data_IF_610033457053
#
_entry.id   IF_610033457053
#
_cell.length_a   1.000
_cell.length_b   1.000
_cell.length_c   1.000
_cell.angle_alpha   90.00
_cell.angle_beta   90.00
_cell.angle_gamma   90.00
#
_symmetry.space_group_name_H-M   'P 1'
#
loop_
_entity.id
_entity.type
_entity.pdbx_description
1 polymer ?
#
# COMPACT_ATOMS: atom_id res chain seq x y z
N UNK A 1 -36.91 12.67 0.08
CA UNK A 1 -36.15 11.80 -0.55
C UNK A 1 -35.22 11.60 0.58
N UNK A 2 -35.14 9.90 0.61
CA UNK A 2 -33.94 9.61 1.92
C UNK A 2 -32.86 9.81 1.22
N UNK A 3 -32.13 10.28 2.40
CA UNK A 3 -30.50 11.08 2.19
C UNK A 3 -29.54 9.73 1.99
N UNK A 4 -28.60 9.31 0.91
CA UNK A 4 -27.64 8.06 1.06
C UNK A 4 -27.10 8.14 2.27
N UNK A 5 -26.68 6.85 2.62
CA UNK A 5 -26.02 6.51 3.77
C UNK A 5 -24.54 6.22 3.20
N UNK A 6 -23.50 6.88 3.99
CA UNK A 6 -22.01 6.46 3.69
C UNK A 6 -21.50 6.15 4.80
N UNK A 7 -20.66 5.05 5.16
CA UNK A 7 -19.84 4.37 5.89
C UNK A 7 -18.51 4.54 5.34
N UNK A 8 -17.90 5.82 6.35
CA UNK A 8 -16.37 6.93 6.12
C UNK A 8 -15.64 6.04 7.08
N UNK A 9 -14.26 5.58 6.44
CA UNK A 9 -13.26 5.30 7.06
C UNK A 9 -12.48 6.26 7.64
N UNK A 10 -12.41 6.58 8.84
CA UNK A 10 -11.43 7.91 9.43
C UNK A 10 -10.22 7.41 9.79
N UNK A 11 -9.30 8.05 9.71
CA UNK A 11 -7.81 7.32 10.34
C UNK A 11 -7.32 8.47 10.95
N UNK A 12 -7.87 9.65 11.30
CA UNK A 12 -7.53 10.43 12.43
C UNK A 12 -6.53 11.59 11.27
N UNK A 13 -6.30 10.96 9.96
CA UNK A 13 -5.54 12.04 9.03
C UNK A 13 -6.35 13.26 8.45
N UNK A 14 -5.59 14.03 7.56
CA UNK A 14 -6.15 15.32 6.68
C UNK A 14 -6.76 14.56 5.62
N UNK A 15 -6.86 13.34 5.40
CA UNK A 15 -7.39 13.28 4.00
C UNK A 15 -9.04 12.56 4.05
N UNK A 16 -9.15 12.03 5.27
CA UNK A 16 -10.26 10.91 5.78
C UNK A 16 -11.01 12.41 6.40
N UNK A 17 -10.52 13.02 6.87
CA UNK A 17 -11.02 14.52 7.88
C UNK A 17 -12.08 15.22 6.55
N UNK A 18 -11.35 15.31 5.75
CA UNK A 18 -11.62 16.08 4.44
C UNK A 18 -12.73 15.33 3.67
N UNK A 19 -12.28 14.14 3.67
CA UNK A 19 -13.48 13.35 2.87
C UNK A 19 -15.02 13.67 3.77
N UNK A 20 -15.10 13.41 5.10
CA UNK A 20 -16.15 13.89 6.09
C UNK A 20 -16.44 14.79 5.55
N UNK A 21 -15.64 15.76 5.80
CA UNK A 21 -16.39 17.52 5.37
C UNK A 21 -17.12 17.42 4.21
N UNK A 22 -16.40 16.91 2.65
CA UNK A 22 -16.66 16.72 1.09
C UNK A 22 -18.19 16.26 1.09
N UNK A 23 -18.56 14.99 2.14
CA UNK A 23 -19.45 14.37 1.79
C UNK A 23 -20.76 14.73 2.45
N UNK A 24 -20.80 15.46 3.84
CA UNK A 24 -21.54 15.77 4.47
C UNK A 24 -22.24 17.01 3.71
N UNK A 25 -21.42 18.02 3.17
CA UNK A 25 -21.37 18.79 1.95
C UNK A 25 -22.27 18.68 0.54
N UNK A 26 -21.87 17.08 0.28
CA UNK A 26 -22.85 16.92 -0.75
C UNK A 26 -24.10 16.28 -0.73
N UNK A 27 -24.62 16.35 0.86
CA UNK A 27 -26.02 15.92 1.57
C UNK A 27 -26.24 14.56 2.12
N UNK A 28 -24.82 13.53 1.88
CA UNK A 28 -24.95 12.53 2.38
C UNK A 28 -25.48 12.15 3.79
N UNK A 29 -26.01 10.84 4.14
CA UNK A 29 -25.67 10.72 5.75
C UNK A 29 -24.82 10.40 6.23
N UNK A 30 -23.25 10.65 6.85
CA UNK A 30 -22.39 9.97 6.34
C UNK A 30 -21.99 9.71 8.40
N UNK A 31 -21.25 7.92 8.28
CA UNK A 31 -21.47 7.75 9.62
C UNK A 31 -19.59 7.31 9.50
N UNK A 32 -18.81 7.73 10.08
CA UNK A 32 -17.87 7.38 10.76
C UNK A 32 -17.03 6.59 11.22
N UNK A 33 -16.12 5.72 11.10
CA UNK A 33 -15.38 4.69 11.71
C UNK A 33 -14.34 4.47 11.74
N UNK A 34 -13.15 4.46 12.53
CA UNK A 34 -11.91 4.22 12.74
C UNK A 34 -12.22 2.64 12.61
N UNK A 35 -10.97 2.23 12.33
CA UNK A 35 -10.81 0.79 12.10
C UNK A 35 -9.10 0.36 12.83
N UNK A 36 -9.36 0.06 14.27
CA UNK A 36 -8.32 0.21 15.42
C UNK A 36 -7.19 -1.28 14.28
N UNK A 37 -6.08 -1.09 13.72
CA UNK A 37 -5.54 -2.15 13.12
C UNK A 37 -4.15 -2.30 13.91
N UNK A 38 -3.11 -1.53 14.74
CA UNK A 38 -2.64 -1.44 15.92
C UNK A 38 -2.34 -0.10 16.73
N UNK A 39 -1.56 -1.01 17.31
CA UNK A 39 -1.31 0.27 18.84
C UNK A 39 0.20 0.19 18.98
N UNK A 40 0.89 1.26 18.85
CA UNK A 40 2.43 1.81 19.13
C UNK A 40 2.68 2.14 20.72
N UNK A 41 3.20 1.28 20.80
CA UNK A 41 3.58 1.47 22.40
C UNK A 41 3.91 2.97 22.90
N UNK A 42 4.49 3.80 21.82
CA UNK A 42 4.82 5.28 22.00
C UNK A 42 3.78 5.82 21.69
N UNK A 43 2.72 5.33 21.46
CA UNK A 43 1.31 6.47 21.41
C UNK A 43 0.81 6.45 22.75
N UNK A 44 1.98 6.04 24.43
CA UNK A 44 2.06 6.59 25.51
C UNK A 44 2.65 7.82 25.88
N UNK A 45 3.51 8.31 24.94
CA UNK A 45 4.80 9.04 25.21
C UNK A 45 4.59 10.08 24.37
N UNK A 46 4.28 11.29 24.84
CA UNK A 46 4.07 12.27 24.14
C UNK A 46 3.07 12.93 23.08
N UNK A 47 2.35 13.53 23.64
CA UNK A 47 1.19 14.23 22.70
C UNK A 47 1.17 15.51 23.53
N UNK A 48 1.13 16.50 22.63
CA UNK A 48 1.13 18.01 23.06
C UNK A 48 -0.40 17.81 24.09
N UNK A 49 -0.20 18.50 25.13
CA UNK A 49 -1.34 18.89 26.31
C UNK A 49 -2.28 18.57 26.16
N UNK A 50 -2.46 19.03 24.81
CA UNK A 50 -4.23 19.57 24.40
C UNK A 50 -4.23 18.54 23.66
N UNK A 51 -3.87 17.49 23.31
CA UNK A 51 -4.63 16.28 22.79
C UNK A 51 -4.36 15.05 23.77
N UNK A 52 -3.46 15.36 24.62
CA UNK A 52 -3.41 14.11 25.69
C UNK A 52 -4.64 13.69 26.43
N UNK A 53 -5.77 14.80 26.66
CA UNK A 53 -7.17 14.54 27.17
C UNK A 53 -7.75 13.54 26.67
N UNK A 54 -7.56 13.28 24.73
CA UNK A 54 -8.57 12.72 24.05
C UNK A 54 -7.99 11.16 23.27
N UNK A 55 -6.91 10.35 24.31
CA UNK A 55 -6.48 9.34 23.78
C UNK A 55 -5.97 9.50 22.67
N UNK A 56 -5.51 8.09 22.33
CA UNK A 56 -4.40 7.86 20.78
C UNK A 56 -4.76 9.06 19.78
N UNK A 57 -3.68 10.11 19.77
CA UNK A 57 -3.84 11.39 18.28
C UNK A 57 -4.54 11.31 17.73
N UNK A 58 -4.74 9.90 16.51
CA UNK A 58 -5.47 9.49 15.39
C UNK A 58 -6.85 9.88 15.75
N UNK A 59 -7.00 8.55 16.37
CA UNK A 59 -8.65 8.34 17.08
C UNK A 59 -8.72 9.47 17.29
N UNK A 60 -8.61 10.37 18.49
CA UNK A 60 -8.56 12.00 18.90
C UNK A 60 -9.16 12.97 17.85
N UNK A 61 -8.42 12.81 16.94
CA UNK A 61 -8.31 13.92 16.03
C UNK A 61 -9.91 13.59 15.05
N UNK A 62 -9.85 11.99 14.62
CA UNK A 62 -11.06 11.24 13.66
C UNK A 62 -12.49 11.83 14.77
N UNK A 63 -12.42 11.82 15.81
CA UNK A 63 -13.48 12.09 17.04
C UNK A 63 -13.55 13.47 17.28
N UNK A 64 -13.23 14.20 16.96
CA UNK A 64 -13.58 15.33 17.29
C UNK A 64 -13.99 16.49 15.56
N UNK A 65 -13.48 15.73 14.43
CA UNK A 65 -14.07 16.10 13.41
C UNK A 65 -15.34 15.65 13.28
N UNK A 66 -15.47 14.39 13.59
CA UNK A 66 -16.99 13.83 13.37
C UNK A 66 -17.65 14.64 14.47
N UNK A 67 -17.61 15.17 15.98
CA UNK A 67 -18.01 15.81 16.67
C UNK A 67 -18.46 17.25 16.25
N UNK A 68 -17.53 17.84 15.37
CA UNK A 68 -17.88 19.23 14.80
C UNK A 68 -18.64 19.00 13.40
N UNK A 69 -18.60 18.03 12.68
CA UNK A 69 -18.79 17.56 11.13
C UNK A 69 -20.80 17.22 11.87
N UNK A 70 -20.94 16.59 12.99
CA UNK A 70 -21.81 16.24 13.68
C UNK A 70 -22.59 14.94 13.10
N UNK A 71 -21.91 14.35 13.15
CA UNK A 71 -21.84 12.48 12.28
C UNK A 71 -21.96 11.82 13.59
N UNK A 72 -22.30 10.68 13.28
CA UNK A 72 -22.18 9.25 14.10
C UNK A 72 -20.51 8.94 14.24
N UNK A 73 -20.31 8.72 15.23
CA UNK A 73 -18.47 8.31 14.83
C UNK A 73 -18.56 6.75 15.92
N UNK A 74 -17.48 5.49 15.27
CA UNK A 74 -17.45 4.59 16.31
C UNK A 74 -15.36 4.39 15.93
N UNK A 75 -14.96 3.28 17.05
CA UNK A 75 -13.89 2.79 16.72
C UNK A 75 -14.28 1.28 17.15
N UNK A 76 -13.63 0.35 15.76
CA UNK A 76 -13.96 -1.12 15.67
C UNK A 76 -12.53 -1.46 15.71
N UNK A 77 -12.55 -2.66 16.37
CA UNK A 77 -11.39 -3.13 16.91
C UNK A 77 -11.06 -4.26 15.32
N UNK A 78 -10.12 -4.01 15.19
CA UNK A 78 -9.61 -5.09 13.59
C UNK A 78 -8.26 -5.58 13.79
N UNK A 79 -7.34 -5.57 14.99
CA UNK A 79 -5.92 -5.94 15.64
C UNK A 79 -5.78 -7.37 14.92
N UNK A 80 -6.64 -8.11 15.32
CA UNK A 80 -6.34 -9.64 15.06
C UNK A 80 -6.46 -9.80 13.67
N UNK A 81 -7.15 -9.42 12.90
CA UNK A 81 -7.53 -9.58 11.42
C UNK A 81 -6.39 -8.77 10.36
N UNK A 82 -5.82 -7.46 11.08
CA UNK A 82 -4.83 -7.39 10.71
C UNK A 82 -3.44 -8.16 11.12
N UNK A 83 -3.17 -8.51 12.44
CA UNK A 83 -1.97 -8.94 12.46
C UNK A 83 -2.13 -10.09 11.53
N UNK A 84 -3.27 -11.49 11.37
CA UNK A 84 -3.14 -12.47 10.13
C UNK A 84 -3.36 -11.50 9.14
N UNK A 85 -3.85 -10.98 8.48
CA UNK A 85 -3.81 -10.53 7.20
C UNK A 85 -2.77 -9.48 6.62
N UNK A 86 -2.13 -9.09 7.39
CA UNK A 86 -1.19 -8.07 6.61
C UNK A 86 0.12 -8.37 7.63
N UNK A 87 0.04 -8.63 9.08
CA UNK A 87 1.85 -9.00 9.75
C UNK A 87 2.33 -9.97 9.27
N UNK A 88 1.83 -11.17 9.53
CA UNK A 88 2.08 -12.43 9.09
C UNK A 88 2.36 -12.60 7.58
N UNK A 89 1.39 -12.00 6.76
CA UNK A 89 2.39 -12.34 5.47
C UNK A 89 3.16 -11.03 4.83
N UNK A 90 3.15 -10.65 6.08
CA UNK A 90 4.55 -9.28 5.78
C UNK A 90 6.09 -10.27 6.22
N UNK A 91 5.57 -10.68 7.35
CA UNK A 91 6.96 -11.47 7.80
C UNK A 91 7.74 -12.48 7.20
N UNK A 92 6.25 -14.11 6.88
CA UNK A 92 6.73 -14.96 5.93
C UNK A 92 7.29 -14.61 4.71
N UNK A 93 6.60 -12.96 3.75
CA UNK A 93 7.73 -12.77 2.88
C UNK A 93 8.69 -12.15 3.14
N UNK A 94 9.19 -11.90 3.91
CA UNK A 94 10.64 -11.53 4.16
C UNK A 94 11.61 -12.67 4.74
N UNK A 95 10.83 -13.82 5.36
CA UNK A 95 11.83 -15.01 5.57
C UNK A 95 11.46 -15.89 4.81
N UNK A 96 10.80 -15.61 3.77
CA UNK A 96 11.21 -16.40 2.06
C UNK A 96 11.95 -15.48 1.43
N UNK A 97 12.24 -14.04 1.79
CA UNK A 97 13.58 -13.74 0.79
C UNK A 97 12.69 -12.99 -0.15
N UNK A 98 11.26 -12.77 0.28
CA UNK A 98 10.69 -12.00 -1.46
C UNK A 98 10.66 -10.65 -0.34
N UNK A 99 9.72 -9.25 -0.78
CA UNK A 99 9.62 -7.89 -0.45
C UNK A 99 8.23 -7.87 -0.35
N UNK A 100 7.21 -7.98 0.57
CA UNK A 100 6.02 -7.84 0.48
C UNK A 100 5.77 -6.45 0.61
N UNK A 101 4.19 -5.87 0.20
CA UNK A 101 3.72 -4.71 0.39
C UNK A 101 2.61 -4.43 1.07
N UNK A 102 2.66 -4.70 2.05
CA UNK A 102 1.83 -4.88 3.32
C UNK A 102 0.60 -3.69 2.96
N UNK A 103 0.49 -2.33 2.70
CA UNK A 103 -0.08 -1.44 2.07
C UNK A 103 -1.35 -2.29 1.38
N UNK A 104 -1.34 -3.09 0.73
CA UNK A 104 -2.06 -3.44 -0.69
C UNK A 104 -2.48 -4.11 -0.09
N UNK A 105 -1.98 -5.00 0.81
CA UNK A 105 -2.81 -6.45 1.70
C UNK A 105 -3.53 -6.09 2.75
N UNK A 106 -3.51 -4.41 3.36
CA UNK A 106 -3.92 -3.79 4.29
C UNK A 106 -5.21 -3.11 3.57
N UNK A 107 -5.38 -2.78 2.61
CA UNK A 107 -6.44 -2.34 1.75
C UNK A 107 -7.13 -3.79 1.05
N UNK A 108 -6.78 -4.42 0.83
CA UNK A 108 -7.41 -5.91 0.00
C UNK A 108 -8.43 -6.73 1.25
N UNK A 109 -7.44 -6.76 2.40
CA UNK A 109 -7.98 -8.09 3.29
C UNK A 109 -8.79 -7.34 4.69
N UNK A 110 -8.34 -5.87 4.80
CA UNK A 110 -8.46 -5.47 6.40
C UNK A 110 -9.68 -4.34 6.16
N UNK A 111 -8.78 -3.17 5.67
CA UNK A 111 -9.50 -1.88 5.49
C UNK A 111 -10.21 -1.97 4.80
N UNK A 112 -10.59 -2.27 3.21
CA UNK A 112 -11.98 -1.64 2.18
C UNK A 112 -12.80 -3.13 2.93
N UNK A 113 -12.33 -4.29 2.91
CA UNK A 113 -13.00 -5.69 3.51
C UNK A 113 -14.04 -5.47 4.65
N UNK A 114 -13.40 -4.95 5.78
CA UNK A 114 -13.94 -4.55 6.84
C UNK A 114 -14.72 -3.71 6.71
N UNK A 115 -14.69 -2.11 6.27
CA UNK A 115 -15.60 -1.62 5.92
C UNK A 115 -16.80 -1.72 5.29
N UNK A 116 -16.83 -2.57 4.38
CA UNK A 116 -17.86 -2.87 3.08
C UNK A 116 -18.50 -3.82 4.13
N UNK A 117 -18.57 -4.79 4.28
CA UNK A 117 -18.63 -5.70 5.22
C UNK A 117 -20.02 -5.31 6.11
N UNK A 118 -19.33 -4.26 7.09
CA UNK A 118 -20.02 -3.32 8.36
C UNK A 118 -21.35 -2.46 7.32
N UNK A 119 -20.93 -1.65 6.30
CA UNK A 119 -21.77 -0.89 5.57
C UNK A 119 -22.75 -2.05 4.95
N UNK A 120 -22.77 -3.34 4.42
CA UNK A 120 -23.40 -4.45 3.80
C UNK A 120 -24.49 -4.78 5.21
N UNK A 121 -23.81 -4.78 6.45
CA UNK A 121 -24.33 -5.66 7.18
C UNK A 121 -25.55 -4.48 7.84
N UNK A 122 -25.07 -2.99 8.04
CA UNK A 122 -26.03 -2.15 8.60
C UNK A 122 -26.92 -1.41 7.43
N UNK A 123 -26.85 -2.40 5.93
CA UNK A 123 -28.31 -1.34 4.76
C UNK A 123 -27.46 -0.49 4.38
N UNK A 124 -26.00 -0.12 4.57
CA UNK A 124 -26.02 1.60 4.36
C UNK A 124 -25.64 1.44 2.55
N UNK A 125 -25.53 2.41 1.81
CA UNK A 125 -25.25 2.42 0.35
C UNK A 125 -23.42 2.43 -0.22
N UNK A 126 -23.23 3.49 0.60
CA UNK A 126 -21.92 3.07 0.18
C UNK A 126 -20.77 3.07 1.46
N UNK A 127 -19.38 2.89 0.80
CA UNK A 127 -18.37 3.03 1.41
C UNK A 127 -17.53 4.17 1.45
N UNK A 128 -16.68 4.43 2.19
CA UNK A 128 -15.63 5.67 2.15
C UNK A 128 -14.54 5.73 2.54
N UNK A 129 -13.65 6.44 1.52
CA UNK A 129 -12.12 6.53 2.21
C UNK A 129 -11.55 8.00 1.87
N UNK A 130 -10.41 8.42 2.46
CA UNK A 130 -9.73 9.46 2.38
C UNK A 130 -8.55 8.91 1.08
N UNK A 131 -8.70 7.87 0.40
CA UNK A 131 -7.57 7.68 -0.60
C UNK A 131 -7.76 8.48 -2.07
N UNK A 132 -6.33 8.56 -2.41
CA UNK A 132 -6.36 9.37 -3.50
C UNK A 132 -6.76 8.25 -4.38
N UNK A 133 -7.33 8.22 -5.32
CA UNK A 133 -8.15 7.19 -6.53
C UNK A 133 -9.35 7.92 -6.74
N UNK A 134 -9.78 7.41 -8.10
CA UNK A 134 -11.18 7.93 -8.38
C UNK A 134 -12.19 6.44 -9.15
N UNK A 135 -12.94 6.09 -8.61
CA UNK A 135 -14.40 5.27 -9.51
C UNK A 135 -15.06 5.94 -10.75
N UNK A 136 -14.91 5.99 -11.62
CA UNK A 136 -16.10 6.07 -13.00
C UNK A 136 -16.62 4.84 -13.51
N UNK A 137 -17.55 5.25 -14.03
CA UNK A 137 -18.66 4.28 -14.50
C UNK A 137 -18.43 4.95 -16.28
N UNK A 138 -17.85 3.75 -17.03
CA UNK A 138 -18.20 4.29 -18.79
C UNK A 138 -18.47 3.19 -19.23
N UNK A 139 -19.62 3.98 -19.89
CA UNK A 139 -20.16 3.01 -20.89
C UNK A 139 -20.79 1.89 -19.80
N UNK A 140 -21.37 1.88 -18.78
CA UNK A 140 -22.09 1.03 -17.87
C UNK A 140 -21.24 0.28 -16.95
N UNK A 141 -19.95 0.41 -17.24
CA UNK A 141 -18.56 -0.82 -16.52
C UNK A 141 -17.96 0.53 -15.58
N UNK A 142 -18.10 -0.30 -15.12
CA UNK A 142 -17.13 0.46 -13.04
C UNK A 142 -16.15 0.34 -13.45
N UNK A 143 -14.83 1.18 -12.97
CA UNK A 143 -13.38 0.80 -12.93
C UNK A 143 -12.94 1.94 -12.16
N UNK A 144 -11.47 1.43 -11.49
CA UNK A 144 -10.74 2.43 -10.56
C UNK A 144 -9.77 3.45 -11.51
N UNK A 145 -9.49 4.52 -11.20
CA UNK A 145 -8.66 4.98 -11.72
C UNK A 145 -7.81 5.99 -11.13
N UNK A 146 -6.39 6.34 -11.46
CA UNK A 146 -6.07 7.46 -10.67
C UNK A 146 -6.38 8.35 -10.09
N UNK A 147 -5.96 8.84 -9.37
CA UNK A 147 -5.68 10.77 -8.71
C UNK A 147 -5.73 11.68 -9.63
N UNK A 148 -6.64 12.20 -9.25
CA UNK A 148 -6.07 14.05 -10.12
C UNK A 148 -4.39 14.29 -9.75
N UNK A 149 -4.54 14.56 -8.51
CA UNK A 149 -3.13 14.32 -8.30
C UNK A 149 -2.01 13.17 -8.41
N UNK A 150 -1.34 13.42 -9.65
CA UNK A 150 -0.32 11.78 -10.00
C UNK A 150 0.57 11.84 -8.76
N UNK A 151 1.33 12.97 -8.08
CA UNK A 151 2.16 12.34 -6.96
C UNK A 151 1.58 12.02 -5.71
N UNK A 152 0.50 12.20 -5.90
CA UNK A 152 -0.32 11.33 -4.60
C UNK A 152 -1.49 10.02 -4.46
N UNK A 153 -1.46 9.68 -6.04
CA UNK A 153 -2.18 9.09 -6.47
C UNK A 153 -1.59 7.27 -5.55
N UNK A 154 -2.50 6.94 -5.16
CA UNK A 154 -3.02 6.11 -4.22
C UNK A 154 -3.30 4.55 -5.09
N UNK A 155 -4.12 4.73 -6.07
CA UNK A 155 -4.41 3.55 -6.91
C UNK A 155 -3.61 2.45 -6.76
N UNK A 156 -2.32 2.02 -7.13
CA UNK A 156 -0.72 1.23 -6.84
C UNK A 156 -1.82 0.62 -5.26
N UNK A 157 -2.12 0.98 -4.59
CA UNK A 157 -2.21 0.22 -3.35
C UNK A 157 -3.69 -0.18 -3.14
N UNK A 158 -4.32 -0.05 -4.34
CA UNK A 158 -5.91 -0.72 -4.64
C UNK A 158 -6.49 -1.45 -5.66
N UNK A 159 -5.75 -1.71 -6.12
CA UNK A 159 -5.51 -2.78 -7.58
C UNK A 159 -6.25 -3.96 -7.05
N UNK A 160 -6.26 -4.43 -5.74
CA UNK A 160 -7.02 -6.19 -5.28
C UNK A 160 -8.45 -5.88 -4.51
N UNK A 161 -8.53 -4.86 -4.63
CA UNK A 161 -9.64 -4.58 -4.17
C UNK A 161 -10.66 -5.31 -5.23
N UNK A 162 -11.94 -6.05 -4.47
CA UNK A 162 -13.47 -6.94 -5.13
C UNK A 162 -13.61 -5.90 -6.64
N UNK A 163 -13.71 -5.90 -7.42
CA UNK A 163 -14.02 -5.35 -8.35
C UNK A 163 -15.50 -4.94 -8.48
N UNK A 164 -16.91 -5.76 -7.72
CA UNK A 164 -18.27 -5.61 -7.64
C UNK A 164 -18.20 -4.49 -6.41
N UNK A 165 -17.70 -4.33 -5.83
CA UNK A 165 -17.86 -3.05 -4.83
C UNK A 165 -17.27 -1.77 -5.11
N UNK A 166 -16.82 -1.24 -6.29
CA UNK A 166 -16.52 -0.50 -6.96
C UNK A 166 -18.31 0.37 -7.44
N UNK A 167 -19.22 -0.25 -7.66
CA UNK A 167 -20.39 1.01 -7.44
C UNK A 167 -20.69 1.66 -6.11
N UNK A 168 -20.08 1.15 -5.11
CA UNK A 168 -20.22 1.14 -3.65
C UNK A 168 -19.17 2.37 -3.11
N UNK A 169 -18.28 2.38 -3.55
CA UNK A 169 -16.94 2.56 -3.10
C UNK A 169 -16.77 4.22 -3.30
N UNK A 170 -16.44 5.02 -2.57
CA UNK A 170 -16.18 6.95 -2.60
C UNK A 170 -14.68 7.24 -2.19
N UNK A 171 -14.36 7.93 -3.55
CA UNK A 171 -12.84 8.36 -2.65
C UNK A 171 -13.18 9.84 -2.87
N UNK A 172 -13.78 10.99 -2.06
CA UNK A 172 -14.06 12.52 -2.35
C UNK A 172 -12.87 12.67 -3.08
N UNK A 173 -11.64 12.91 -2.26
CA UNK A 173 -10.23 13.27 -2.27
C UNK A 173 -9.45 13.75 -3.37
N UNK A 174 -10.35 12.24 -4.48
CA UNK A 174 -9.69 11.55 -5.28
C UNK A 174 -9.39 12.39 -6.78
N UNK A 175 -10.32 13.96 -6.78
CA UNK A 175 -10.71 14.91 -7.59
C UNK A 175 -10.07 15.98 -7.09
N UNK A 176 -9.12 16.02 -5.71
CA UNK A 176 -8.83 17.06 -5.43
C UNK A 176 -6.71 17.15 -5.75
N UNK A 177 -6.28 18.46 -6.01
CA UNK A 177 -4.82 18.31 -5.76
C UNK A 177 -4.24 18.55 -3.93
N UNK A 178 -3.71 17.91 -3.86
CA UNK A 178 -3.02 18.11 -2.10
C UNK A 178 -3.43 19.30 -1.47
N UNK A 179 -2.62 20.73 -2.25
CA UNK A 179 -3.01 21.89 -1.66
C UNK A 179 -4.14 22.04 -1.54
N UNK A 180 -5.46 21.87 -2.29
CA UNK A 180 -6.68 22.47 -1.73
C UNK A 180 -7.10 21.17 -0.66
N UNK A 181 -6.62 20.07 -0.61
CA UNK A 181 -6.71 19.30 0.55
C UNK A 181 -6.98 20.09 1.50
N UNK A 182 -5.53 20.42 1.84
CA UNK A 182 -4.78 20.76 3.19
C UNK A 182 -5.79 22.31 3.00
N UNK A 183 -5.62 23.41 2.37
CA UNK A 183 -7.06 24.54 2.57
C UNK A 183 -8.20 24.57 3.34
N UNK A 184 -9.04 22.92 2.81
CA UNK A 184 -10.19 22.52 3.30
C UNK A 184 -10.09 22.10 5.17
N UNK A 185 -8.84 21.45 5.06
CA UNK A 185 -8.18 21.09 6.07
C UNK A 185 -7.97 22.09 7.40
N UNK A 186 -7.89 22.96 6.70
CA UNK A 186 -7.37 24.88 7.69
C UNK A 186 -8.55 25.30 7.68
N UNK A 187 -9.59 25.07 6.88
CA UNK A 187 -11.07 25.81 6.99
C UNK A 187 -12.17 25.04 8.09
N UNK A 188 -12.19 23.61 8.56
CA UNK A 188 -11.92 22.52 9.40
C UNK A 188 -11.67 22.86 10.55
N UNK A 189 -10.70 23.68 10.55
CA UNK A 189 -10.18 24.73 11.57
C UNK A 189 -9.22 22.77 12.61
N UNK A 190 -8.49 22.39 11.77
CA UNK A 190 -7.98 21.03 11.84
C UNK A 190 -5.93 22.05 12.66
N UNK A 191 -5.04 21.46 13.01
CA UNK A 191 -4.29 21.88 13.33
C UNK A 191 -3.34 21.27 12.45
N UNK A 192 -3.42 21.53 11.07
CA UNK A 192 -2.54 21.30 10.29
C UNK A 192 -0.86 21.40 10.07
N UNK A 193 -0.46 22.50 10.90
CA UNK A 193 0.84 22.46 11.62
C UNK A 193 1.28 21.31 12.12
N UNK A 194 0.48 20.53 13.04
CA UNK A 194 0.49 18.90 13.90
C UNK A 194 0.84 18.05 12.86
N UNK A 195 -0.28 17.94 11.90
CA UNK A 195 -0.60 16.82 11.17
C UNK A 195 0.64 16.64 10.09
N UNK A 196 1.44 15.52 10.48
CA UNK A 196 2.29 14.83 9.46
C UNK A 196 2.12 14.00 8.59
N UNK A 197 2.03 14.12 7.39
CA UNK A 197 1.50 12.58 6.40
C UNK A 197 2.39 11.74 7.25
N UNK A 198 1.41 10.79 6.82
CA UNK A 198 1.89 8.79 6.77
C UNK A 198 2.19 9.22 5.67
N UNK A 199 3.86 8.59 5.65
CA UNK A 199 4.82 8.25 4.42
C UNK A 199 5.45 6.89 5.25
N UNK A 200 5.45 6.01 6.05
CA UNK A 200 5.80 4.93 6.16
C UNK A 200 4.78 3.54 6.82
N UNK A 201 5.38 2.29 6.41
CA UNK A 201 4.35 1.56 6.93
C UNK A 201 3.92 1.86 8.46
N UNK A 202 2.44 2.14 8.45
CA UNK A 202 2.06 2.30 9.83
C UNK A 202 2.17 1.42 11.04
N UNK A 203 2.76 0.21 10.68
CA UNK A 203 3.43 -0.95 12.36
C UNK A 203 5.03 -0.71 12.40
N UNK A 204 4.96 -0.34 11.43
CA UNK A 204 6.81 -0.12 11.46
C UNK A 204 7.77 0.98 11.82
N UNK A 205 7.97 1.28 13.35
CA UNK A 205 8.17 2.51 13.95
C UNK A 205 9.52 2.74 13.57
N UNK A 206 9.88 4.05 13.23
CA UNK A 206 10.88 4.94 13.04
C UNK A 206 11.20 4.53 11.53
N UNK A 207 10.55 4.10 10.84
CA UNK A 207 11.20 3.68 9.47
C UNK A 207 12.34 2.15 9.61
N UNK A 208 11.86 1.50 10.16
CA UNK A 208 13.20 0.52 10.71
C UNK A 208 12.60 -0.91 10.87
N UNK A 209 12.23 -1.62 9.25
CA UNK A 209 11.63 -2.93 8.89
C UNK A 209 12.68 -3.72 9.98
N UNK A 210 13.86 -3.64 9.96
CA UNK A 210 14.55 -4.37 10.42
C UNK A 210 14.33 -4.91 11.87
N UNK A 211 14.63 -3.80 12.86
CA UNK A 211 13.94 -4.03 13.90
C UNK A 211 12.55 -4.96 14.03
N UNK A 212 11.57 -4.53 13.33
CA UNK A 212 9.96 -5.37 13.13
C UNK A 212 10.74 -6.40 13.00
N UNK A 213 11.19 -6.99 12.33
CA UNK A 213 11.21 -8.25 11.67
C UNK A 213 11.65 -9.41 12.58
N UNK A 214 13.00 -8.57 13.36
CA UNK A 214 13.70 -9.23 14.33
C UNK A 214 12.97 -9.66 15.57
N UNK A 215 11.59 -8.33 16.32
CA UNK A 215 11.00 -8.54 17.20
C UNK A 215 9.96 -9.76 16.88
N UNK A 216 9.61 -9.77 15.40
CA UNK A 216 8.39 -10.71 14.85
C UNK A 216 9.02 -12.19 14.68
N UNK A 217 9.74 -12.39 14.31
CA UNK A 217 10.78 -13.63 13.79
C UNK A 217 12.56 -13.56 14.29
N UNK A 218 12.55 -13.74 15.79
CA UNK A 218 14.15 -13.48 16.07
C UNK A 218 14.90 -14.38 14.97
N UNK A 219 14.42 -15.47 14.75
CA UNK A 219 14.96 -16.71 14.08
C UNK A 219 15.42 -16.11 12.70
N UNK A 220 15.29 -14.91 12.13
CA UNK A 220 15.42 -14.30 11.02
C UNK A 220 16.85 -13.86 11.00
N UNK A 221 17.06 -13.28 12.27
CA UNK A 221 19.01 -13.59 12.44
C UNK A 221 19.70 -14.47 12.21
N UNK A 222 19.95 -14.65 11.24
CA UNK A 222 20.76 -15.83 10.65
C UNK A 222 21.51 -15.47 9.74
N UNK A 223 23.12 -15.37 10.45
CA UNK A 223 23.91 -14.92 9.73
C UNK A 223 24.49 -15.77 8.46
N UNK A 224 24.62 -15.21 7.27
CA UNK A 224 25.33 -16.14 6.43
C UNK A 224 25.87 -15.55 5.44
N UNK A 225 26.46 -15.56 4.05
CA UNK A 225 27.28 -15.03 2.93
C UNK A 225 26.56 -14.38 2.37
N UNK A 226 27.04 -13.52 2.23
CA UNK A 226 27.35 -12.31 0.75
C UNK A 226 28.46 -12.86 -0.52
N UNK A 227 27.94 -13.08 -1.59
CA UNK A 227 28.80 -13.92 -2.83
C UNK A 227 28.21 -12.43 -3.96
N UNK A 228 29.84 -12.64 -4.31
CA UNK A 228 29.25 -12.00 -6.35
C UNK A 228 28.07 -13.21 -6.99
N UNK A 229 28.48 -12.02 -8.34
CA UNK A 229 27.67 -12.98 -9.25
C UNK A 229 28.65 -14.49 -9.78
N UNK A 230 29.49 -13.90 -9.50
CA UNK A 230 30.70 -15.52 -10.12
C UNK A 230 30.51 -16.57 -8.21
N UNK A 231 29.68 -16.02 -7.30
CA UNK A 231 30.16 -17.36 -6.13
C UNK A 231 30.82 -16.48 -5.54
N UNK A 232 32.14 -15.97 -5.97
CA UNK A 232 32.77 -15.53 -4.70
C UNK A 232 32.47 -14.98 -3.28
N UNK A 233 32.78 -15.06 -2.33
CA UNK A 233 31.92 -14.43 -1.02
C UNK A 233 32.76 -13.11 -0.92
N UNK A 234 32.15 -12.22 -0.39
CA UNK A 234 32.82 -10.69 -0.14
C UNK A 234 32.75 -10.30 1.18
N UNK A 235 32.02 -11.06 1.94
CA UNK A 235 31.92 -10.80 3.49
C UNK A 235 30.47 -11.75 4.10
N UNK A 236 29.98 -11.39 5.34
CA UNK A 236 28.69 -11.67 5.70
C UNK A 236 27.72 -10.87 6.21
N UNK A 237 26.55 -11.10 5.67
CA UNK A 237 25.30 -10.38 6.19
C UNK A 237 24.27 -11.30 7.88
N UNK A 238 23.85 -10.32 8.60
CA UNK A 238 22.82 -10.64 10.01
C UNK A 238 21.76 -11.66 9.78
N UNK A 239 21.27 -11.76 8.08
CA UNK A 239 19.97 -12.30 7.88
C UNK A 239 19.20 -11.96 6.95
N UNK A 240 19.13 -12.69 5.69
CA UNK A 240 18.36 -12.44 4.41
C UNK A 240 17.44 -11.87 4.47
N UNK A 241 16.45 -12.06 5.70
CA UNK A 241 15.67 -10.98 5.62
C UNK A 241 15.63 -9.63 5.92
N UNK A 242 17.20 -9.25 6.14
CA UNK A 242 17.11 -7.81 6.30
C UNK A 242 17.63 -6.96 5.20
N UNK A 243 17.63 -7.38 3.64
CA UNK A 243 18.08 -7.05 2.58
C UNK A 243 16.78 -7.82 1.20
N UNK A 244 17.01 -6.58 0.86
CA UNK A 244 15.76 -6.62 -0.45
C UNK A 244 16.77 -5.97 -2.11
N UNK A 245 16.32 -6.54 -3.40
CA UNK A 245 17.22 -6.13 -4.20
C UNK A 245 16.81 -5.08 -4.45
N UNK A 246 18.10 -4.43 -5.14
CA UNK A 246 18.55 -2.76 -5.02
C UNK A 246 18.74 -2.31 -4.08
N UNK A 247 18.70 -3.07 -2.80
CA UNK A 247 19.76 -2.28 -1.52
C UNK A 247 20.88 -1.93 -1.88
N UNK A 248 21.10 -0.64 -1.45
CA UNK A 248 23.09 -0.58 -1.36
C UNK A 248 23.60 -0.02 -0.29
N UNK A 249 23.01 0.30 0.59
CA UNK A 249 22.97 0.98 2.08
C UNK A 249 23.23 -0.21 3.02
N UNK A 250 24.02 -0.49 4.13
CA UNK A 250 24.04 -1.33 4.86
C UNK A 250 24.38 -2.82 4.97
N UNK A 251 25.16 -2.97 3.48
CA UNK A 251 25.87 -4.48 3.41
C UNK A 251 26.81 -4.25 3.90
N UNK A 252 27.53 -3.62 5.02
CA UNK A 252 29.42 -3.78 5.81
C UNK A 252 29.86 -3.97 4.68
N UNK A 253 30.28 -4.38 2.70
CA UNK A 253 31.01 -4.69 1.93
C UNK A 253 31.89 -2.96 1.49
N UNK A 254 33.18 -3.37 1.70
CA UNK A 254 34.10 -2.55 0.86
C UNK A 254 35.27 -3.07 -0.19
N UNK A 255 34.45 -3.36 -1.29
CA UNK A 255 35.10 -4.43 -2.20
C UNK A 255 35.59 -3.29 -3.30
N UNK A 256 35.82 -1.53 -3.26
CA UNK A 256 36.07 -0.40 -3.79
C UNK A 256 35.31 -0.21 -5.10
N UNK A 257 34.26 -1.04 -5.11
CA UNK A 257 32.92 -0.50 -5.93
C UNK A 257 31.52 -0.23 -5.50
N UNK A 258 30.82 0.27 -6.00
CA UNK A 258 29.11 0.09 -5.40
C UNK A 258 28.65 -1.05 -5.69
N UNK A 259 28.03 -1.81 -4.72
CA UNK A 259 27.66 -2.79 -5.29
C UNK A 259 25.79 -2.75 -4.51
N UNK A 260 25.27 -3.81 -4.92
CA UNK A 260 23.51 -3.46 -4.83
C UNK A 260 23.29 -5.31 -4.58
N UNK A 261 22.12 -5.44 -3.71
CA UNK A 261 21.90 -6.87 -3.49
C UNK A 261 20.56 -7.14 -4.79
N UNK A 262 21.56 -8.20 -5.43
CA UNK A 262 20.88 -8.66 -6.81
C UNK A 262 19.25 -9.29 -6.50
N UNK A 263 19.91 -10.22 -5.84
CA UNK A 263 18.83 -11.44 -5.04
C UNK A 263 19.12 -11.88 -3.51
N UNK A 264 18.39 -12.26 -2.92
CA UNK A 264 18.37 -12.84 -1.90
C UNK A 264 18.28 -15.05 -2.20
N UNK A 265 18.79 -15.48 -1.61
CA UNK A 265 18.70 -17.40 -2.06
C UNK A 265 17.96 -17.88 -1.03
N UNK A 266 17.23 -17.72 -0.08
CA UNK A 266 16.58 -18.84 1.17
C UNK A 266 17.55 -19.88 1.58
N UNK A 267 17.13 -20.84 0.60
CA UNK A 267 17.65 -22.24 0.63
C UNK A 267 19.08 -22.11 0.91
N UNK A 268 20.21 -21.65 0.43
CA UNK A 268 21.25 -21.29 0.46
C UNK A 268 21.48 -20.37 2.02
N UNK A 269 20.86 -19.57 2.31
CA UNK A 269 21.38 -18.15 2.77
C UNK A 269 21.99 -17.41 2.16
N UNK A 270 22.67 -16.77 1.35
CA UNK A 270 23.39 -16.42 0.68
C UNK A 270 22.38 -15.00 0.43
N UNK A 271 22.99 -14.09 0.14
CA UNK A 271 22.59 -12.90 -0.49
C UNK A 271 23.92 -12.23 -1.70
N UNK A 272 22.90 -12.21 -2.84
CA UNK A 272 23.96 -12.21 -3.97
C UNK A 272 23.75 -10.77 -4.45
N UNK A 273 25.28 -10.28 -4.74
CA UNK A 273 25.69 -8.54 -4.95
C UNK A 273 26.14 -8.69 -6.37
N UNK A 274 25.64 -7.58 -6.83
CA UNK A 274 26.24 -7.42 -8.19
C UNK A 274 26.28 -5.72 -8.55
N UNK A 275 27.20 -5.68 -9.42
CA UNK A 275 26.89 -3.85 -9.70
C UNK A 275 25.77 -2.96 -10.89
N UNK A 276 25.70 -2.05 -10.35
CA UNK A 276 24.37 -1.10 -11.25
C UNK A 276 23.88 -1.72 -12.58
N UNK A 277 24.39 -2.00 -13.35
CA UNK A 277 24.20 -2.69 -14.61
C UNK A 277 23.75 -3.85 -15.00
N UNK A 278 23.96 -4.67 -13.72
CA UNK A 278 23.39 -5.91 -14.02
C UNK A 278 22.41 -5.97 -12.98
N UNK A 279 21.52 -4.68 -11.95
CA UNK A 279 20.25 -4.78 -11.75
C UNK A 279 19.44 -4.87 -12.61
N UNK A 280 19.07 -4.54 -14.04
CA UNK A 280 17.97 -4.53 -15.13
C UNK A 280 17.91 -5.74 -15.73
N UNK A 281 16.86 -5.65 -15.75
CA UNK A 281 15.86 -6.77 -16.37
C UNK A 281 14.67 -6.10 -16.86
N UNK A 282 14.58 -6.50 -18.19
CA UNK A 282 13.54 -6.36 -19.51
C UNK A 282 12.09 -7.70 -19.46
N UNK A 283 12.53 -8.91 -18.56
CA UNK A 283 10.97 -8.91 -17.84
C UNK A 283 10.95 -9.59 -16.55
N UNK A 284 9.51 -9.75 -16.41
CA UNK A 284 9.40 -10.94 -14.97
C UNK A 284 8.52 -11.47 -15.25
N UNK A 285 7.52 -12.43 -14.75
CA UNK A 285 6.74 -13.13 -14.18
C UNK A 285 5.95 -12.38 -13.05
N UNK A 286 4.82 -12.84 -13.21
CA UNK A 286 3.51 -11.68 -11.96
C UNK A 286 2.62 -12.80 -12.25
N UNK A 287 2.59 -13.57 -10.60
CA UNK A 287 1.25 -14.02 -10.07
C UNK A 287 0.24 -13.39 -9.00
N UNK A 288 -0.95 -14.28 -8.61
CA UNK A 288 -1.36 -14.20 -7.87
C UNK A 288 -1.76 -12.78 -8.31
N UNK A 289 -3.03 -13.12 -9.57
CA UNK A 289 -3.51 -11.87 -10.14
C UNK A 289 -5.02 -11.43 -9.57
N UNK A 290 -5.17 -10.40 -9.53
CA UNK A 290 -5.94 -9.52 -9.27
C UNK A 290 -6.45 -8.36 -11.00
N UNK A 291 -7.57 -9.33 -11.09
CA UNK A 291 -8.01 -8.34 -13.03
C UNK A 291 -9.16 -7.62 -12.70
N UNK A 292 -8.93 -6.50 -12.82
CA UNK A 292 -10.19 -5.40 -13.63
C UNK A 292 -11.12 -5.74 -14.89
N UNK A 293 -9.83 -5.68 -15.56
CA UNK A 293 -10.43 -6.21 -17.12
C UNK A 293 -9.61 -7.61 -17.82
N UNK A 294 -10.79 -8.24 -17.84
CA UNK A 294 -10.35 -9.93 -17.81
C UNK A 294 -9.78 -10.41 -19.37
N UNK A 295 -9.39 -9.03 -20.33
CA UNK A 295 -8.61 -9.13 -21.56
C UNK A 295 -7.25 -9.74 -21.56
N UNK A 296 -7.01 -9.21 -20.28
CA UNK A 296 -5.25 -9.65 -19.63
C UNK A 296 -4.76 -10.69 -19.49
N UNK A 297 -5.46 -11.90 -19.25
CA UNK A 297 -6.10 -13.05 -19.13
C UNK A 297 -6.05 -13.78 -20.12
N UNK A 298 -6.16 -13.19 -21.53
CA UNK A 298 -6.74 -14.18 -22.91
C UNK A 298 -5.91 -13.84 -23.63
N UNK A 299 -5.25 -12.74 -23.96
CA UNK A 299 -4.51 -12.07 -24.95
C UNK A 299 -3.22 -11.24 -24.68
N UNK A 300 -2.51 -10.99 -25.60
CA UNK A 300 -1.76 -9.53 -25.31
C UNK A 300 -2.03 -8.79 -25.12
N UNK A 301 -1.65 -7.54 -24.63
CA UNK A 301 -2.09 -6.54 -23.96
C UNK A 301 -1.20 -5.38 -23.98
N UNK A 302 -1.48 -4.34 -24.81
CA UNK A 302 0.12 -3.20 -24.45
C UNK A 302 -0.37 -2.27 -22.90
N UNK A 303 0.20 -2.37 -21.96
CA UNK A 303 -0.13 -1.21 -20.69
C UNK A 303 0.81 -0.54 -20.40
N UNK A 304 0.71 0.32 -19.42
CA UNK A 304 1.96 1.07 -18.37
C UNK A 304 1.83 0.14 -16.75
N UNK A 305 3.12 -0.34 -16.88
CA UNK A 305 3.29 -0.90 -15.58
C UNK A 305 3.98 -0.05 -14.71
N UNK A 306 3.32 -0.22 -13.75
CA UNK A 306 4.19 -0.20 -12.17
C UNK A 306 4.75 -0.78 -11.08
N UNK A 307 6.00 -1.45 -11.17
CA UNK A 307 6.74 -2.06 -10.28
C UNK A 307 6.92 -1.57 -8.80
N UNK A 308 6.24 0.08 -8.66
CA UNK A 308 7.05 0.23 -7.20
C UNK A 308 5.92 1.29 -7.11
N UNK A 309 5.87 1.96 -5.55
CA UNK A 309 4.60 3.04 -5.96
C UNK A 309 5.34 4.18 -6.18
N UNK A 310 6.97 4.31 -5.46
CA UNK A 310 7.43 5.72 -6.26
C UNK A 310 8.19 6.03 -7.48
N UNK A 311 8.45 4.38 -7.86
CA UNK A 311 8.73 4.56 -9.48
C UNK A 311 7.57 5.26 -10.43
N UNK A 312 7.98 5.55 -11.24
CA UNK A 312 7.06 5.99 -13.10
C UNK A 312 6.76 4.80 -13.69
N UNK A 313 5.62 4.52 -13.96
CA UNK A 313 5.49 3.85 -14.95
C UNK A 313 6.15 3.32 -16.04
N UNK A 314 6.19 1.99 -16.47
CA UNK A 314 6.92 1.78 -18.01
C UNK A 314 5.86 0.97 -18.77
N UNK A 315 5.86 1.44 -20.40
CA UNK A 315 4.97 0.66 -21.43
C UNK A 315 5.73 -0.64 -21.15
N UNK A 316 4.46 -2.13 -21.29
CA UNK A 316 5.02 -2.84 -21.52
C UNK A 316 4.03 -3.72 -22.01
N UNK A 317 4.39 -5.34 -22.97
CA UNK A 317 3.36 -5.95 -22.99
C UNK A 317 2.76 -7.03 -22.57
N UNK A 318 1.98 -7.40 -21.93
CA UNK A 318 1.67 -8.32 -20.78
C UNK A 318 0.93 -9.61 -21.60
N UNK A 319 1.81 -10.50 -21.47
CA UNK A 319 1.37 -12.05 -22.09
C UNK A 319 0.97 -13.30 -21.32
N UNK A 320 -0.22 -13.53 -21.43
CA UNK A 320 -1.02 -14.60 -20.49
C UNK A 320 0.26 -15.81 -21.02
N UNK A 321 0.04 -16.55 -19.30
CA UNK A 321 0.40 -17.91 -19.46
C UNK A 321 -0.80 -18.65 -19.11
N UNK A 322 -0.09 -19.93 -19.69
CA UNK A 322 -0.90 -21.30 -19.34
C UNK A 322 -0.88 -21.58 -17.95
N UNK A 323 -0.40 -21.28 -17.17
CA UNK A 323 -0.32 -21.46 -15.99
C UNK A 323 -0.96 -20.30 -14.82
N UNK A 324 -1.48 -19.91 -15.64
CA UNK A 324 -2.41 -18.46 -15.29
C UNK A 324 -2.05 -17.49 -14.53
N UNK A 325 -0.62 -17.10 -14.91
CA UNK A 325 0.43 -16.09 -14.77
C UNK A 325 0.19 -15.44 -15.77
N UNK A 326 1.09 -14.03 -15.62
CA UNK A 326 1.33 -12.92 -16.99
C UNK A 326 3.10 -13.19 -16.98
N UNK A 327 3.25 -12.93 -18.16
CA UNK A 327 4.88 -12.53 -18.75
C UNK A 327 5.14 -11.13 -18.41
N UNK A 328 5.54 -10.22 -17.77
CA UNK A 328 5.57 -8.91 -18.65
C UNK A 328 6.65 -8.42 -19.13
N UNK A 329 6.71 -8.08 -20.32
CA UNK A 329 8.15 -7.61 -21.23
C UNK A 329 8.26 -6.30 -21.45
N UNK A 330 8.94 -5.17 -20.48
CA UNK A 330 8.79 -3.96 -20.80
C UNK A 330 9.59 -3.67 -21.96
N UNK A 331 9.37 -2.09 -22.22
CA UNK A 331 9.85 -1.73 -23.61
C UNK A 331 11.30 -1.13 -23.10
N UNK A 332 11.56 -0.74 -22.34
CA UNK A 332 12.94 -0.45 -21.58
C UNK A 332 13.01 -1.35 -20.12
N UNK A 333 14.81 -1.72 -19.75
CA UNK A 333 14.97 -2.78 -18.74
C UNK A 333 14.65 -1.81 -17.18
N UNK A 334 13.98 -2.77 -16.85
CA UNK A 334 14.03 -1.73 -15.33
C UNK A 334 15.26 -2.56 -14.47
N UNK A 335 15.11 -1.76 -13.24
CA UNK A 335 15.83 -1.79 -12.07
C UNK A 335 15.29 -2.36 -11.11
N UNK A 336 15.99 -3.75 -10.79
CA UNK A 336 15.44 -3.98 -9.72
C UNK A 336 14.39 -4.63 -9.45
N UNK A 337 14.03 -5.52 -9.90
CA UNK A 337 12.66 -6.04 -9.84
C UNK A 337 12.67 -6.46 -8.65
N UNK A 338 11.78 -6.50 -7.62
CA UNK A 338 12.08 -7.46 -6.04
C UNK A 338 10.72 -8.38 -6.24
N UNK A 339 10.79 -9.86 -6.24
CA UNK A 339 9.94 -10.46 -5.72
C UNK A 339 9.30 -10.60 -4.33
N UNK A 340 7.94 -10.53 -4.70
CA UNK A 340 6.79 -10.05 -3.87
C UNK A 340 6.76 -8.95 -4.05
N UNK A 341 7.07 -7.50 -4.58
CA UNK A 341 6.23 -6.37 -4.61
C UNK A 341 5.19 -6.46 -5.74
N UNK A 342 4.28 -5.40 -5.70
CA UNK A 342 3.00 -5.32 -7.07
C UNK A 342 3.84 -4.88 -8.35
N UNK A 343 3.14 -5.38 -9.26
CA UNK A 343 3.19 -5.01 -10.75
C UNK A 343 1.31 -5.05 -10.79
N UNK A 344 1.30 -3.29 -11.33
CA UNK A 344 0.13 -2.52 -11.50
C UNK A 344 -0.37 -1.76 -12.76
N UNK A 345 -0.71 -2.54 -13.58
CA UNK A 345 -1.07 -2.37 -14.76
C UNK A 345 -2.02 -1.50 -15.14
N UNK A 346 -1.70 -0.51 -16.27
CA UNK A 346 -2.69 0.97 -16.10
C UNK A 346 -2.99 1.14 -17.75
N UNK A 347 -3.94 1.41 -18.25
CA UNK A 347 -4.20 1.42 -19.31
C UNK A 347 -4.62 3.13 -19.33
N UNK A 348 -3.66 4.10 -19.64
CA UNK A 348 -4.35 5.79 -19.38
C UNK A 348 -3.89 6.03 -17.54
N UNK A 349 -5.35 6.62 -17.53
CA UNK A 349 -5.53 6.61 -15.67
C UNK A 349 -6.08 5.21 -15.67
N UNK A 350 -6.22 4.40 -16.21
CA UNK A 350 -7.75 3.50 -15.86
C UNK A 350 -6.64 2.41 -15.41
N UNK A 351 -6.95 1.83 -14.29
CA UNK A 351 -6.09 0.46 -13.20
C UNK A 351 -7.36 -0.79 -14.03
N UNK A 352 -6.63 -1.56 -14.72
CA UNK A 352 -6.56 -2.78 -15.60
C UNK A 352 -6.37 -4.00 -14.22
N UNK A 353 -5.57 -3.82 -13.32
CA UNK A 353 -5.35 -4.94 -11.69
C UNK A 353 -4.10 -4.73 -12.06
N UNK A 354 -3.26 -6.42 -11.83
CA UNK A 354 -1.87 -6.31 -11.06
C UNK A 354 -1.61 -7.81 -10.60
N UNK A 355 -0.35 -7.90 -10.16
CA UNK A 355 -0.28 -9.30 -9.18
C UNK A 355 1.09 -8.83 -9.01
N UNK A 356 1.84 -10.22 -8.26
CA UNK A 356 2.93 -10.39 -7.82
C UNK A 356 4.05 -10.59 -8.38
N UNK A 357 4.86 -9.81 -8.22
CA UNK A 357 6.54 -10.03 -8.93
C UNK A 357 6.55 -11.49 -8.24
N UNK A 358 7.27 -12.70 -9.19
CA UNK A 358 7.93 -13.87 -8.90
C UNK A 358 9.57 -13.75 -9.23
N UNK A 359 10.06 -14.77 -8.26
CA UNK A 359 11.14 -14.82 -8.34
C UNK A 359 11.72 -15.51 -9.92
N UNK A 360 12.82 -14.88 -10.71
CA UNK A 360 13.25 -15.19 -11.75
C UNK A 360 14.58 -16.40 -11.34
#
# INVERSE_FOLDING_TARGET
MTRQTVLLGMSGGVDSSVAASLLVRQGYDVHGVTLQVWEHEDDQVAVSKRWEERGCCKIGIAKYVAQRLRIPYEVVDRREVFQQGVIDDFVAGYASGTTPNPCVRCNERVKLRSLYALAHERGMDYVATGHYARVQQIDGQWSLHRALDARKDQSYFLYRINPAWLPHLLFPVGHMQKCDVWQEAESLGLPVEELKESQEICFVSHGDYRTFIEQEMPEAKKPGPFVGVDGEVLGQHEGIAFYTPGQRRGLGIAVGQRLYVQKVVPESGQGVLCAEDQLVQSECQVADLSLFDHALGRQPVEADVKIRYATPPCPATLLPSESGTLQVQFHQPQRALSPGQSAVFYDGDRVLGGGIIQRS
#
